data_IF_118744749007
#
_entry.id   IF_118744749007
#
_cell.length_a   1.000
_cell.length_b   1.000
_cell.length_c   1.000
_cell.angle_alpha   90.00
_cell.angle_beta   90.00
_cell.angle_gamma   90.00
#
_symmetry.space_group_name_H-M   'P 1'
#
loop_
_entity.id
_entity.type
_entity.pdbx_description
1 polymer ?
#
# COMPACT_ATOMS: atom_id res chain seq x y z
N UNK A 1 -17.53 -21.64 13.06
CA UNK A 1 -16.60 -21.15 11.99
C UNK A 1 -17.40 -20.21 10.83
N UNK A 2 -18.22 -20.18 10.45
CA UNK A 2 -18.58 -19.34 9.71
C UNK A 2 -18.41 -17.42 9.76
N UNK A 3 -19.01 -16.99 11.17
CA UNK A 3 -18.39 -15.87 11.41
C UNK A 3 -16.81 -15.48 11.28
N UNK A 4 -15.97 -16.55 11.38
CA UNK A 4 -14.34 -16.81 11.73
C UNK A 4 -14.57 -16.09 10.00
N UNK A 5 -14.64 -16.89 9.05
CA UNK A 5 -14.36 -16.72 7.52
C UNK A 5 -14.81 -15.13 7.38
N UNK A 6 -16.32 -14.88 7.60
CA UNK A 6 -17.00 -13.62 7.52
C UNK A 6 -15.39 -12.16 8.15
N UNK A 7 -14.82 -12.76 9.44
CA UNK A 7 -14.36 -11.90 9.91
C UNK A 7 -12.62 -11.42 9.21
N UNK A 8 -12.13 -12.64 8.76
CA UNK A 8 -11.16 -12.99 7.97
C UNK A 8 -11.11 -12.76 6.45
N UNK A 9 -12.04 -12.54 5.76
CA UNK A 9 -12.25 -11.81 4.53
C UNK A 9 -12.56 -10.30 4.74
N UNK A 10 -13.06 -10.21 6.18
CA UNK A 10 -13.48 -8.45 6.08
C UNK A 10 -11.56 -8.10 6.09
N UNK A 11 -11.27 -8.90 7.27
CA UNK A 11 -9.91 -8.21 7.63
C UNK A 11 -8.97 -8.13 6.68
N UNK A 12 -9.09 -9.48 5.58
CA UNK A 12 -8.02 -9.16 4.64
C UNK A 12 -8.53 -7.86 3.77
N UNK A 13 -9.35 -7.45 3.26
CA UNK A 13 -9.60 -6.46 2.47
C UNK A 13 -9.35 -4.84 3.00
N UNK A 14 -9.32 -4.96 4.51
CA UNK A 14 -9.41 -3.93 5.04
C UNK A 14 -7.76 -4.12 5.54
N UNK A 15 -6.96 -4.75 5.45
CA UNK A 15 -6.02 -4.52 4.93
C UNK A 15 -4.88 -4.27 4.48
N UNK A 16 -5.56 -4.87 2.90
CA UNK A 16 -5.33 -4.55 1.83
C UNK A 16 -5.60 -3.40 1.43
N UNK A 17 -6.77 -2.75 1.72
CA UNK A 17 -7.39 -1.36 1.30
C UNK A 17 -6.38 -0.23 2.13
N UNK A 18 -6.22 -0.52 3.36
CA UNK A 18 -5.05 0.04 4.36
C UNK A 18 -3.57 0.23 4.07
N UNK A 19 -3.21 -0.78 3.35
CA UNK A 19 -1.85 -0.75 2.76
C UNK A 19 -1.86 -0.20 1.07
N UNK A 20 -2.59 -0.05 0.31
CA UNK A 20 -2.79 0.78 -0.54
C UNK A 20 -3.01 2.34 -0.20
N UNK A 21 -4.17 2.51 0.62
CA UNK A 21 -3.84 3.84 1.10
C UNK A 21 -2.64 4.50 1.95
N UNK A 22 -1.73 3.45 2.43
CA UNK A 22 -0.54 4.16 3.25
C UNK A 22 0.59 4.10 1.88
N UNK A 23 0.72 3.42 0.89
CA UNK A 23 1.32 3.65 -0.28
C UNK A 23 0.88 4.76 -0.56
N UNK A 24 0.10 5.05 -1.07
CA UNK A 24 -0.54 6.40 -1.37
C UNK A 24 0.21 7.73 -0.85
N UNK A 25 -0.99 7.55 0.50
CA UNK A 25 0.06 9.22 1.03
C UNK A 25 1.71 9.22 1.16
N UNK A 26 2.37 7.46 1.07
CA UNK A 26 3.65 7.72 1.19
C UNK A 26 4.51 8.86 -0.47
N UNK A 27 3.96 8.10 -1.10
CA UNK A 27 3.88 8.71 -2.75
C UNK A 27 4.01 10.24 -2.79
N UNK A 28 2.91 10.81 -2.18
CA UNK A 28 2.46 12.47 -1.69
C UNK A 28 3.74 12.52 -0.89
N UNK A 29 4.27 12.31 0.21
CA UNK A 29 5.44 12.65 1.05
C UNK A 29 6.81 12.51 -0.14
N UNK A 30 7.00 11.67 -0.48
CA UNK A 30 8.15 11.59 -1.82
C UNK A 30 8.44 12.99 -2.55
N UNK A 31 6.78 12.88 -3.22
CA UNK A 31 7.02 14.17 -3.99
C UNK A 31 7.07 15.46 -3.15
N UNK A 32 6.14 15.59 -2.12
CA UNK A 32 6.27 16.70 -1.16
C UNK A 32 8.14 17.11 -0.78
N UNK A 33 9.16 15.81 -0.71
CA UNK A 33 10.42 16.37 -0.19
C UNK A 33 11.10 16.45 -1.77
N UNK A 34 10.72 16.24 -2.79
CA UNK A 34 11.31 15.86 -4.04
C UNK A 34 11.25 17.95 -4.10
N UNK A 35 9.80 18.32 -4.12
CA UNK A 35 9.70 19.82 -3.98
C UNK A 35 10.57 20.71 -3.25
N UNK A 36 10.62 19.99 -2.08
CA UNK A 36 11.31 20.94 -0.90
C UNK A 36 12.72 21.17 -1.23
N UNK A 37 13.44 19.68 -1.92
CA UNK A 37 14.89 19.52 -2.51
C UNK A 37 15.02 20.77 -3.46
N UNK A 38 13.51 21.05 -4.32
CA UNK A 38 13.94 21.68 -5.70
C UNK A 38 13.92 23.07 -5.37
N UNK A 39 12.95 23.47 -4.47
CA UNK A 39 13.00 24.94 -3.91
C UNK A 39 14.61 25.46 -3.41
N UNK A 40 15.25 24.32 -2.51
CA UNK A 40 16.62 25.06 -1.93
C UNK A 40 17.11 25.26 -2.84
N UNK A 41 17.32 23.87 -3.62
CA UNK A 41 18.74 24.29 -5.30
C UNK A 41 18.39 25.55 -5.65
N UNK A 42 17.26 26.01 -6.18
CA UNK A 42 16.52 27.07 -6.88
C UNK A 42 17.35 28.26 -6.17
N UNK A 43 17.09 28.63 -4.68
CA UNK A 43 17.10 29.54 -4.16
C UNK A 43 18.43 29.59 -3.76
N UNK A 44 19.52 28.52 -3.83
CA UNK A 44 21.30 28.38 -4.18
C UNK A 44 21.75 29.22 -5.01
N UNK A 45 21.24 28.64 -6.12
CA UNK A 45 21.43 29.47 -7.58
C UNK A 45 21.07 30.60 -7.70
N UNK A 46 19.81 31.26 -6.98
CA UNK A 46 19.79 32.42 -7.10
C UNK A 46 20.55 33.26 -6.33
N UNK A 47 21.37 32.32 -5.14
CA UNK A 47 21.83 33.45 -4.29
C UNK A 47 23.68 33.37 -4.54
N UNK A 48 23.90 32.24 -5.31
CA UNK A 48 24.74 32.54 -6.21
C UNK A 48 25.05 33.29 -7.10
N UNK A 49 24.27 33.25 -8.08
CA UNK A 49 23.75 34.47 -9.02
C UNK A 49 23.54 36.07 -8.76
N UNK A 50 23.19 36.50 -7.48
CA UNK A 50 22.67 37.73 -7.01
C UNK A 50 24.41 37.73 -6.44
N UNK A 51 25.26 37.17 -6.27
CA UNK A 51 26.59 37.59 -5.30
C UNK A 51 27.53 37.77 -6.39
N UNK A 52 27.59 37.19 -7.85
CA UNK A 52 28.12 37.39 -9.21
C UNK A 52 27.84 38.45 -9.69
N UNK A 53 26.40 39.19 -9.78
CA UNK A 53 26.11 40.21 -10.89
C UNK A 53 25.94 41.30 -9.75
N UNK A 54 26.57 41.79 -8.17
CA UNK A 54 27.08 42.67 -7.53
C UNK A 54 25.73 43.21 -7.28
N UNK A 55 24.76 42.32 -6.02
CA UNK A 55 24.46 42.29 -5.10
C UNK A 55 23.02 43.77 -5.19
N UNK A 56 22.95 44.14 -5.98
CA UNK A 56 21.96 45.48 -6.71
C UNK A 56 20.79 44.58 -6.85
N UNK A 57 20.58 43.73 -7.56
CA UNK A 57 19.25 43.01 -8.13
C UNK A 57 17.75 42.87 -7.64
N UNK A 58 17.65 43.62 -7.08
CA UNK A 58 16.00 43.39 -6.48
C UNK A 58 15.61 42.45 -6.97
N UNK A 59 15.31 42.08 -8.10
CA UNK A 59 14.67 40.66 -8.56
C UNK A 59 15.20 39.59 -8.65
N UNK A 60 15.97 38.86 -8.20
CA UNK A 60 17.14 38.18 -7.31
C UNK A 60 16.38 38.11 -5.87
N UNK A 61 16.43 39.53 -5.53
CA UNK A 61 15.61 38.95 -3.88
C UNK A 61 14.39 39.15 -3.68
N UNK A 62 13.34 39.84 -4.34
CA UNK A 62 12.03 39.28 -4.54
C UNK A 62 12.07 37.94 -5.09
N UNK A 63 12.34 37.23 -5.94
CA UNK A 63 12.07 36.21 -6.31
C UNK A 63 12.78 35.16 -4.93
N UNK A 64 13.86 35.11 -4.47
CA UNK A 64 14.33 34.27 -3.63
C UNK A 64 13.35 34.54 -1.98
N UNK A 65 12.86 35.33 -2.04
CA UNK A 65 11.93 36.01 -0.28
C UNK A 65 10.61 34.52 -1.15
N UNK A 66 10.14 35.17 -2.21
CA UNK A 66 8.61 34.51 -2.86
C UNK A 66 9.52 32.85 -2.31
N UNK A 67 10.24 31.92 -3.12
CA UNK A 67 10.59 30.50 -2.86
C UNK A 67 10.83 29.79 -1.35
N UNK A 68 11.40 31.14 -0.59
CA UNK A 68 11.33 31.26 1.28
C UNK A 68 9.80 30.88 1.71
N UNK A 69 9.03 31.67 1.12
CA UNK A 69 7.57 31.28 1.53
C UNK A 69 6.94 30.01 0.98
N UNK A 70 7.23 29.98 -0.17
CA UNK A 70 7.28 28.62 -0.68
C UNK A 70 7.62 27.28 -0.18
N UNK A 71 8.90 27.56 0.12
CA UNK A 71 9.43 26.68 0.70
C UNK A 71 8.98 26.02 2.58
N UNK A 72 8.65 27.10 2.95
CA UNK A 72 7.95 27.25 4.42
C UNK A 72 6.69 26.52 4.26
N UNK A 73 5.98 26.97 3.52
CA UNK A 73 4.29 26.50 3.18
C UNK A 73 4.74 24.83 2.91
N UNK A 74 5.64 24.66 2.15
CA UNK A 74 6.18 22.83 1.37
C UNK A 74 6.65 22.18 2.78
N UNK A 75 7.34 22.82 3.97
CA UNK A 75 7.55 22.22 4.97
C UNK A 75 6.44 21.96 6.08
N UNK A 76 5.54 22.80 5.82
CA UNK A 76 3.97 22.76 6.33
C UNK A 76 3.07 21.68 6.02
N UNK A 77 3.14 21.32 4.74
CA UNK A 77 2.59 20.52 3.76
C UNK A 77 3.41 19.07 4.33
N UNK A 78 4.23 18.95 4.31
CA UNK A 78 5.41 17.88 4.57
C UNK A 78 4.80 17.38 5.60
N UNK A 79 5.02 17.75 6.63
CA UNK A 79 4.81 18.03 7.94
C UNK A 79 2.94 17.03 8.40
N UNK A 80 2.68 17.40 7.64
CA UNK A 80 0.84 17.15 7.81
C UNK A 80 0.81 15.71 6.70
N UNK A 81 1.61 15.44 5.87
CA UNK A 81 1.72 14.07 5.26
C UNK A 81 2.11 12.95 6.15
N UNK A 82 3.45 13.30 6.38
CA UNK A 82 4.73 12.60 7.15
C UNK A 82 3.63 11.87 8.68
N UNK A 83 2.69 13.19 9.13
CA UNK A 83 1.81 12.98 10.47
C UNK A 83 0.56 11.74 9.89
N UNK A 84 0.12 12.12 8.86
CA UNK A 84 -0.89 11.14 8.00
C UNK A 84 -0.29 9.74 7.59
N UNK A 85 0.89 10.05 7.32
CA UNK A 85 1.92 8.37 6.68
C UNK A 85 1.67 7.54 8.06
N UNK A 86 2.42 8.08 9.52
CA UNK A 86 2.18 7.05 10.48
C UNK A 86 1.18 6.94 11.06
N UNK A 87 0.35 7.70 10.85
CA UNK A 87 -1.09 7.25 11.53
C UNK A 87 -1.69 6.64 10.73
N UNK A 88 -1.49 6.15 9.35
CA UNK A 88 -1.64 4.80 8.19
C UNK A 88 -1.04 3.92 8.42
N UNK A 89 0.07 3.87 8.90
CA UNK A 89 1.17 2.51 9.07
C UNK A 89 0.79 2.36 10.60
N UNK A 90 0.24 2.88 11.70
CA UNK A 90 -0.48 2.63 12.97
C UNK A 90 -1.75 1.91 13.36
N UNK A 91 -2.51 2.39 11.98
CA UNK A 91 -3.71 1.76 11.74
C UNK A 91 -3.36 0.36 10.71
N UNK A 92 -2.70 0.46 9.82
CA UNK A 92 -2.13 -0.76 9.27
C UNK A 92 -2.02 -1.99 10.14
N UNK A 93 -1.15 -1.76 10.83
CA UNK A 93 -0.08 -2.69 12.26
C UNK A 93 -1.30 -2.75 13.56
N UNK A 94 -2.11 -2.06 13.26
CA UNK A 94 -3.49 -2.64 14.33
C UNK A 94 -4.01 -3.36 13.25
N UNK A 95 -4.82 -3.52 12.49
CA UNK A 95 -5.60 -4.44 11.60
C UNK A 95 -4.46 -5.75 10.49
N UNK A 96 -3.61 -5.45 11.01
CA UNK A 96 -2.66 -6.95 11.02
C UNK A 96 -2.84 -7.70 11.40
N UNK A 97 -2.58 -6.99 12.99
CA UNK A 97 -2.99 -7.82 14.44
C UNK A 97 -4.12 -8.35 14.60
N UNK A 98 -5.17 -7.64 14.71
CA UNK A 98 -6.72 -8.48 14.65
C UNK A 98 -6.99 -9.25 13.47
N UNK A 99 -6.12 -9.32 12.25
CA UNK A 99 -6.48 -10.09 11.16
C UNK A 99 -5.72 -11.74 11.72
N UNK A 100 -4.19 -11.17 12.30
CA UNK A 100 -3.56 -12.42 12.60
C UNK A 100 -4.45 -13.49 13.74
N UNK A 101 -4.96 -12.65 15.07
CA UNK A 101 -5.68 -12.96 15.39
C UNK A 101 -7.03 -13.92 15.30
N UNK A 102 -7.59 -13.21 14.32
CA UNK A 102 -8.73 -13.89 13.61
C UNK A 102 -8.25 -14.89 12.82
N UNK A 103 -7.26 -15.11 12.25
CA UNK A 103 -6.24 -16.56 11.67
C UNK A 103 -5.87 -17.53 12.53
N UNK A 104 -5.83 -17.10 14.15
CA UNK A 104 -5.39 -18.03 15.17
C UNK A 104 -6.96 -18.57 15.13
N UNK A 105 -7.78 -18.10 15.18
CA UNK A 105 -9.30 -18.31 16.05
C UNK A 105 -9.54 -19.51 15.03
N UNK A 106 -9.75 -19.36 13.79
CA UNK A 106 -10.08 -19.80 12.70
C UNK A 106 -9.30 -21.27 12.58
N UNK A 107 -7.95 -21.27 12.44
CA UNK A 107 -7.50 -22.40 12.67
C UNK A 107 -7.84 -23.34 14.04
N UNK A 108 -7.60 -22.84 14.90
CA UNK A 108 -7.76 -23.34 16.73
C UNK A 108 -9.05 -24.00 16.43
N UNK A 109 -10.11 -23.24 15.46
CA UNK A 109 -11.44 -23.76 15.32
C UNK A 109 -11.68 -25.12 14.55
N UNK A 110 -10.87 -25.59 13.53
CA UNK A 110 -10.62 -26.46 12.71
C UNK A 110 -9.87 -27.59 13.08
N UNK A 111 -8.54 -27.18 13.62
CA UNK A 111 -7.54 -28.54 14.21
C UNK A 111 -7.81 -28.91 15.51
N UNK A 112 -7.90 -27.92 16.43
CA UNK A 112 -8.64 -28.07 17.68
C UNK A 112 -7.15 -28.44 18.73
N UNK A 113 -6.90 -29.68 19.11
CA UNK A 113 -5.70 -30.09 20.05
C UNK A 113 -3.98 -30.29 18.72
N UNK A 114 -5.25 -30.80 17.64
CA UNK A 114 -3.74 -30.30 16.73
C UNK A 114 -3.16 -29.27 16.13
N UNK A 115 -3.50 -28.33 16.80
CA UNK A 115 -3.45 -26.45 16.29
C UNK A 115 -1.78 -26.37 16.55
N UNK A 116 -0.58 -26.07 15.71
CA UNK A 116 0.32 -25.79 15.57
C UNK A 116 0.59 -24.26 15.14
N UNK A 117 1.07 -23.25 16.63
CA UNK A 117 1.10 -21.88 16.12
C UNK A 117 2.37 -21.82 14.78
N UNK A 118 3.28 -22.79 14.34
CA UNK A 118 4.17 -22.70 13.62
C UNK A 118 3.77 -22.91 12.55
N UNK A 119 2.77 -23.31 12.23
CA UNK A 119 2.55 -24.37 11.27
C UNK A 119 0.56 -23.27 10.74
N UNK A 120 0.64 -22.17 11.43
CA UNK A 120 -0.76 -21.11 11.43
C UNK A 120 -0.90 -21.14 10.05
N UNK A 121 -0.12 -20.47 9.15
CA UNK A 121 -0.47 -19.83 7.11
C UNK A 121 -0.65 -21.33 6.31
N UNK A 122 0.09 -22.97 7.05
CA UNK A 122 -0.18 -23.93 6.01
C UNK A 122 -1.61 -24.49 6.70
N UNK A 123 -1.79 -24.35 8.00
CA UNK A 123 -2.91 -24.76 8.11
C UNK A 123 -4.12 -23.52 7.80
N UNK A 124 -3.86 -22.72 8.02
CA UNK A 124 -4.71 -21.62 7.57
C UNK A 124 -5.15 -22.05 5.84
N UNK A 125 -4.15 -22.13 5.08
CA UNK A 125 -4.56 -22.47 3.96
C UNK A 125 -4.96 -23.83 3.55
N UNK A 126 -4.86 -24.90 4.42
CA UNK A 126 -5.86 -26.21 4.06
C UNK A 126 -7.49 -26.18 4.39
N UNK A 127 -7.69 -25.07 5.17
CA UNK A 127 -8.98 -24.86 4.96
C UNK A 127 -9.41 -23.85 4.49
N UNK A 128 -8.84 -22.76 3.87
CA UNK A 128 -9.31 -21.99 2.71
C UNK A 128 -8.94 -22.61 1.39
N UNK A 129 -9.03 -23.57 1.04
CA UNK A 129 -8.90 -24.60 -0.14
C UNK A 129 -9.57 -25.48 -0.03
N UNK A 130 -10.68 -25.69 1.16
CA UNK A 130 -11.39 -26.56 1.25
C UNK A 130 -12.84 -25.84 0.14
N UNK A 131 -13.07 -26.73 -0.52
CA UNK A 131 -14.20 -26.39 -1.39
C UNK A 131 -15.65 -25.49 -0.61
N UNK A 132 -15.93 -26.04 0.22
CA UNK A 132 -17.20 -25.08 0.93
C UNK A 132 -16.53 -23.94 1.28
N UNK A 133 -15.06 -24.18 1.68
CA UNK A 133 -15.28 -22.54 2.35
C UNK A 133 -14.99 -21.79 1.69
N UNK A 134 -14.09 -22.38 0.33
CA UNK A 134 -13.99 -21.39 -1.11
C UNK A 134 -15.23 -21.11 -1.38
N UNK A 135 -16.17 -21.98 -1.51
CA UNK A 135 -17.34 -21.76 -2.43
C UNK A 135 -18.17 -20.13 -1.31
N UNK A 136 -18.16 -20.45 0.28
CA UNK A 136 -18.38 -19.49 0.98
C UNK A 136 -17.41 -18.28 0.68
N UNK A 137 -16.82 -17.66 1.05
CA UNK A 137 -15.84 -16.67 0.63
C UNK A 137 -16.29 -16.29 -0.58
N UNK A 138 -16.12 -16.71 -1.84
CA UNK A 138 -16.81 -16.05 -3.44
C UNK A 138 -18.13 -15.70 -3.13
N UNK A 139 -18.93 -16.68 -2.59
CA UNK A 139 -20.75 -15.65 -2.03
C UNK A 139 -20.60 -14.70 -1.39
N UNK A 140 -19.73 -14.50 -0.37
CA UNK A 140 -19.54 -13.30 0.66
C UNK A 140 -18.77 -12.41 -0.17
N UNK A 141 -18.06 -12.63 -1.20
CA UNK A 141 -17.07 -11.73 -2.00
C UNK A 141 -17.71 -11.13 -3.21
N UNK A 142 -19.04 -11.85 -3.57
CA UNK A 142 -20.22 -11.74 -5.00
C UNK A 142 -20.91 -10.55 -4.87
N UNK A 143 -21.33 -10.42 -2.76
CA UNK A 143 -22.88 -10.35 -2.43
C UNK A 143 -22.56 -8.52 -2.14
N UNK A 144 -21.57 -7.98 -1.95
CA UNK A 144 -22.03 -6.36 -2.16
C UNK A 144 -20.47 -6.33 -2.89
N UNK A 145 -20.98 -4.63 -3.19
CA UNK A 145 -20.48 -3.58 -4.51
C UNK A 145 -18.72 -3.68 -3.65
N UNK A 146 -17.76 -4.79 -3.61
CA UNK A 146 -16.28 -4.47 -3.32
C UNK A 146 -15.95 -5.61 -4.55
N UNK A 147 -15.47 -4.23 -5.06
CA UNK A 147 -14.19 -4.79 -6.20
C UNK A 147 -13.14 -5.29 -5.89
N UNK A 148 -12.93 -5.19 -4.72
CA UNK A 148 -11.37 -5.40 -3.75
C UNK A 148 -11.46 -7.21 -3.83
N UNK A 149 -12.31 -8.21 -3.62
CA UNK A 149 -11.65 -9.52 -3.49
C UNK A 149 -10.89 -9.68 -5.12
N UNK A 150 -9.89 -9.76 -4.49
CA UNK A 150 -8.91 -10.53 -5.26
C UNK A 150 -9.09 -11.81 -4.96
N UNK A 151 -8.98 -12.72 -6.27
CA UNK A 151 -9.09 -13.76 -6.42
C UNK A 151 -7.60 -14.80 -5.50
N UNK A 152 -7.00 -14.14 -4.42
CA UNK A 152 -6.00 -14.48 -4.09
C UNK A 152 -5.99 -15.75 -2.96
N UNK A 153 -7.24 -16.67 -2.77
CA UNK A 153 -6.94 -17.67 -2.27
C UNK A 153 -6.24 -18.83 -2.83
N UNK A 154 -5.39 -18.75 -2.96
CA UNK A 154 -4.23 -19.60 -3.37
C UNK A 154 -3.69 -20.05 -4.99
N UNK A 155 -3.02 -18.36 -5.21
CA UNK A 155 -2.59 -18.66 -6.49
C UNK A 155 -1.02 -18.62 -6.24
N UNK A 156 -0.35 -19.62 -6.91
CA UNK A 156 1.05 -19.53 -6.75
C UNK A 156 1.57 -18.39 -8.09
N UNK A 157 2.62 -17.69 -7.24
CA UNK A 157 3.16 -16.59 -8.04
C UNK A 157 4.00 -17.25 -9.54
N UNK A 158 4.28 -18.58 -10.22
CA UNK A 158 5.03 -18.90 -10.74
C UNK A 158 4.07 -19.59 -11.80
N UNK A 159 2.81 -19.59 -12.14
CA UNK A 159 1.97 -19.49 -13.43
C UNK A 159 2.15 -18.34 -14.20
N UNK A 160 3.13 -18.26 -14.50
CA UNK A 160 3.94 -17.98 -15.78
C UNK A 160 2.78 -18.02 -17.22
N UNK A 161 1.81 -17.09 -18.11
CA UNK A 161 1.33 -17.33 -19.18
C UNK A 161 1.87 -18.00 -19.79
N UNK A 162 1.87 -19.38 -20.39
CA UNK A 162 2.46 -19.97 -21.46
C UNK A 162 0.79 -19.40 -22.18
N UNK A 163 1.14 -18.82 -22.75
CA UNK A 163 0.68 -17.94 -24.16
C UNK A 163 0.93 -19.10 -25.25
N UNK A 164 0.26 -19.97 -25.84
CA UNK A 164 0.42 -20.61 -26.72
C UNK A 164 0.46 -20.32 -27.44
N UNK A 165 1.06 -19.73 -28.79
CA UNK A 165 0.81 -19.25 -30.26
C UNK A 165 0.46 -20.45 -30.92
N UNK A 166 -0.72 -20.11 -31.63
CA UNK A 166 -0.76 -21.46 -32.37
C UNK A 166 -0.15 -21.25 -33.93
N UNK A 167 0.90 -22.22 -34.29
CA UNK A 167 1.08 -22.67 -35.39
C UNK A 167 1.36 -21.96 -36.86
N UNK A 168 2.05 -21.26 -36.70
CA UNK A 168 2.60 -20.72 -38.20
C UNK A 168 3.06 -21.91 -39.23
N UNK A 169 2.97 -22.67 -40.17
CA UNK A 169 3.80 -23.17 -41.18
C UNK A 169 3.05 -23.92 -42.06
N UNK A 170 2.95 -24.37 -43.42
CA UNK A 170 3.67 -23.31 -44.15
C UNK A 170 3.39 -23.82 -45.39
N UNK A 171 3.82 -22.91 -46.81
CA UNK A 171 3.81 -22.53 -48.18
C UNK A 171 2.77 -24.31 -48.88
N UNK A 172 2.80 -23.82 -49.87
CA UNK A 172 3.09 -24.39 -51.10
C UNK A 172 2.66 -22.88 -52.13
#
# INVERSE_FOLDING_TARGET
MKNLLESYSKGQQDCSRQEEECKFINLKVEDQESLISHFRKKIDDLQRKFYKNGRDNSKYKNEMEQLKRELRDGYSEYTKLENMYKDCIFKHIHSTRQLELVKVNLVKSVFGASFNLELLEEQLLLILSQYSVKQYLERICSGEQSSACRNDFGQDPDAEQQQQDPDAGQES
#
